data_IF_145795935911
#
_entry.id   IF_145795935911
#
_cell.length_a   1.000
_cell.length_b   1.000
_cell.length_c   1.000
_cell.angle_alpha   90.00
_cell.angle_beta   90.00
_cell.angle_gamma   90.00
#
_symmetry.space_group_name_H-M   'P 1'
#
loop_
_entity.id
_entity.type
_entity.pdbx_description
1 polymer ?
#
# COMPACT_ATOMS: atom_id res chain seq x y z
N UNK A 1 5.14 -0.30 6.26
CA UNK A 1 4.04 0.61 6.40
C UNK A 1 2.65 -0.24 6.96
N UNK A 2 1.59 0.49 7.80
CA UNK A 2 0.26 -0.29 8.14
C UNK A 2 -0.43 0.17 8.01
N UNK A 3 -1.45 -0.31 7.70
CA UNK A 3 -2.84 -0.08 7.35
C UNK A 3 -3.87 -0.64 8.66
N UNK A 4 -4.55 0.29 8.49
CA UNK A 4 -5.95 0.37 9.77
C UNK A 4 -7.42 -0.27 8.92
N UNK A 5 -7.68 -1.18 8.92
CA UNK A 5 -9.29 -1.41 9.04
C UNK A 5 -10.14 -1.69 9.84
N UNK A 6 -11.14 -0.60 9.60
CA UNK A 6 -12.27 -0.94 10.70
C UNK A 6 -13.18 -1.81 10.11
N UNK A 7 -14.72 -1.72 10.93
CA UNK A 7 -15.20 -2.67 11.01
C UNK A 7 -15.85 -3.31 9.76
N UNK A 8 -16.55 -2.03 9.04
CA UNK A 8 -16.86 -1.91 7.33
C UNK A 8 -15.94 -2.88 6.73
N UNK A 9 -14.61 -2.53 6.81
CA UNK A 9 -13.82 -2.68 6.02
C UNK A 9 -13.33 -4.53 5.79
N UNK A 10 -12.93 -4.70 7.46
CA UNK A 10 -13.09 -6.35 7.88
C UNK A 10 -14.28 -7.17 7.39
N UNK A 11 -15.28 -6.23 7.56
CA UNK A 11 -16.53 -7.06 6.79
C UNK A 11 -16.72 -7.40 5.74
N UNK A 12 -16.26 -6.77 4.69
CA UNK A 12 -16.30 -6.31 3.21
C UNK A 12 -15.59 -7.82 2.47
N UNK A 13 -13.66 -7.69 3.15
CA UNK A 13 -12.55 -8.29 3.06
C UNK A 13 -13.08 -10.09 3.60
N UNK A 14 -13.41 -9.88 4.94
CA UNK A 14 -13.21 -11.58 5.80
C UNK A 14 -14.85 -11.73 5.37
N UNK A 15 -15.47 -10.96 5.29
CA UNK A 15 -17.31 -11.78 5.88
C UNK A 15 -18.05 -11.63 6.87
N UNK A 16 -16.85 -11.16 7.81
CA UNK A 16 -17.12 -11.51 8.99
C UNK A 16 -17.30 -9.97 9.89
N UNK A 17 -17.54 -9.73 10.84
CA UNK A 17 -17.21 -8.05 12.08
C UNK A 17 -16.14 -8.45 12.62
N UNK A 18 -15.07 -7.25 12.61
CA UNK A 18 -14.08 -7.59 13.11
C UNK A 18 -14.15 -7.61 15.12
N UNK A 19 -14.99 -7.60 15.44
CA UNK A 19 -15.47 -8.15 17.29
C UNK A 19 -15.51 -9.72 16.69
N UNK A 20 -16.10 -10.25 15.85
CA UNK A 20 -16.73 -11.47 15.78
C UNK A 20 -15.43 -12.74 15.76
N UNK A 21 -14.13 -12.31 15.42
CA UNK A 21 -12.92 -12.99 15.84
C UNK A 21 -12.84 -12.95 17.27
N UNK A 22 -13.01 -12.05 17.94
CA UNK A 22 -12.74 -12.39 19.49
C UNK A 22 -13.75 -13.12 20.22
N UNK A 23 -14.81 -13.54 19.41
CA UNK A 23 -15.79 -14.19 20.73
C UNK A 23 -15.79 -15.97 20.38
N UNK A 24 -14.94 -16.46 18.67
CA UNK A 24 -14.40 -17.64 18.72
C UNK A 24 -13.17 -17.80 18.91
N UNK A 25 -12.06 -16.78 19.15
CA UNK A 25 -10.67 -17.25 19.72
C UNK A 25 -10.42 -17.14 20.74
N UNK A 26 -11.30 -16.02 21.79
CA UNK A 26 -10.80 -16.24 23.50
C UNK A 26 -10.95 -18.00 24.02
N UNK A 27 -11.88 -18.97 23.25
CA UNK A 27 -12.37 -19.69 23.25
C UNK A 27 -11.48 -21.02 22.63
N UNK A 28 -10.47 -20.29 21.58
CA UNK A 28 -9.88 -21.66 21.28
C UNK A 28 -8.32 -21.84 21.50
N UNK A 29 -7.92 -21.32 22.48
CA UNK A 29 -7.14 -21.39 23.16
C UNK A 29 -5.99 -22.65 22.94
N UNK A 30 -6.56 -24.01 22.51
CA UNK A 30 -5.67 -25.37 22.57
C UNK A 30 -4.84 -25.58 21.19
N UNK A 31 -4.96 -24.91 20.35
CA UNK A 31 -3.93 -25.18 19.68
C UNK A 31 -3.13 -24.10 18.73
N UNK A 32 -3.54 -22.81 19.07
CA UNK A 32 -2.54 -21.56 18.81
C UNK A 32 -3.01 -21.67 17.27
N UNK A 33 -4.29 -21.85 16.70
CA UNK A 33 -4.45 -21.87 14.53
C UNK A 33 -4.94 -20.33 14.79
N UNK A 34 -4.41 -19.98 13.71
CA UNK A 34 -4.94 -18.57 12.88
C UNK A 34 -6.02 -18.86 12.09
N UNK A 35 -7.00 -18.32 12.09
CA UNK A 35 -8.68 -18.18 11.53
C UNK A 35 -7.76 -18.58 9.85
N UNK A 36 -8.87 -19.34 9.22
CA UNK A 36 -9.04 -19.59 7.93
C UNK A 36 -9.21 -18.43 7.06
N UNK A 37 -9.95 -17.43 7.55
CA UNK A 37 -10.58 -16.48 7.20
C UNK A 37 -9.37 -15.37 6.85
N UNK A 38 -8.24 -15.43 8.17
CA UNK A 38 -6.98 -14.45 8.19
C UNK A 38 -6.22 -14.85 7.09
N UNK A 39 -5.90 -15.93 7.37
CA UNK A 39 -4.54 -16.90 6.86
C UNK A 39 -4.66 -17.05 5.03
N UNK A 40 -6.70 -16.94 4.70
CA UNK A 40 -6.89 -17.02 2.73
C UNK A 40 -6.17 -15.15 3.34
N UNK A 41 -6.11 -14.41 3.79
CA UNK A 41 -5.65 -12.99 3.35
C UNK A 41 -4.16 -12.87 2.42
N UNK A 42 -3.49 -13.97 3.11
CA UNK A 42 -2.44 -13.91 3.27
C UNK A 42 -1.67 -14.37 1.29
N UNK A 43 -0.82 -13.82 0.85
CA UNK A 43 -0.04 -13.20 -0.54
C UNK A 43 -1.50 -12.87 -1.62
N UNK A 44 -2.86 -12.29 -0.98
CA UNK A 44 -3.28 -11.65 -1.90
C UNK A 44 -2.92 -10.21 -2.48
N UNK A 45 -3.42 -10.08 -3.46
CA UNK A 45 -3.50 -8.34 -4.04
C UNK A 45 -4.54 -7.38 -3.84
N UNK A 46 -4.62 -6.18 -3.21
CA UNK A 46 -5.72 -5.28 -3.32
C UNK A 46 -4.94 -4.11 -3.66
N UNK A 47 -6.37 -3.55 -4.43
CA UNK A 47 -5.62 -1.93 -4.37
C UNK A 47 -6.59 -1.42 -3.21
N UNK A 48 -5.80 -0.43 -2.39
CA UNK A 48 -6.17 0.41 -0.80
C UNK A 48 -6.36 2.18 -1.19
N UNK A 49 -7.68 2.57 -1.21
CA UNK A 49 -7.43 3.90 -1.01
C UNK A 49 -7.28 4.52 0.42
N UNK A 50 -6.92 4.92 0.87
CA UNK A 50 -6.05 5.18 2.12
C UNK A 50 -6.11 7.25 2.44
N UNK A 51 -6.45 7.03 3.74
CA UNK A 51 -6.46 8.19 4.48
C UNK A 51 -4.89 8.45 5.53
N UNK A 52 -4.52 9.42 5.70
CA UNK A 52 -3.44 9.53 6.98
C UNK A 52 -3.85 11.03 7.31
N UNK A 53 -4.07 10.78 8.84
CA UNK A 53 -4.52 11.52 9.82
C UNK A 53 -3.39 12.81 10.19
N UNK A 54 -3.87 14.26 10.67
CA UNK A 54 -2.46 15.38 10.69
C UNK A 54 -1.81 14.34 11.89
N UNK A 55 -1.86 13.57 13.17
CA UNK A 55 -1.44 13.31 13.58
C UNK A 55 -0.41 12.12 13.23
N UNK A 56 -0.34 11.16 12.52
CA UNK A 56 0.33 10.37 12.20
C UNK A 56 1.44 11.12 10.75
N UNK A 57 0.99 12.04 10.25
CA UNK A 57 1.85 13.37 9.47
C UNK A 57 2.88 13.72 10.58
N UNK A 58 2.35 14.45 11.20
CA UNK A 58 3.12 15.27 12.59
C UNK A 58 4.16 14.15 13.23
N UNK A 59 3.66 13.18 13.42
CA UNK A 59 4.59 11.93 14.21
C UNK A 59 5.69 10.96 13.33
N UNK A 60 5.19 11.34 11.61
CA UNK A 60 5.95 10.71 10.62
C UNK A 60 5.81 9.18 10.89
N UNK A 61 4.54 8.54 11.44
CA UNK A 61 4.08 7.30 11.29
C UNK A 61 3.41 7.07 10.33
N UNK A 62 4.13 5.70 9.45
CA UNK A 62 3.73 4.89 8.37
C UNK A 62 2.52 4.23 8.98
N UNK A 63 1.09 4.60 9.14
CA UNK A 63 -0.67 4.28 9.77
C UNK A 63 -1.27 5.38 8.37
N UNK A 64 -1.94 4.37 7.84
CA UNK A 64 -2.89 4.93 7.10
C UNK A 64 -4.18 4.00 7.36
N UNK A 65 -5.03 4.93 8.08
CA UNK A 65 -6.69 4.21 7.81
C UNK A 65 -6.81 3.98 5.88
N UNK A 66 -7.39 2.69 5.86
CA UNK A 66 -8.22 2.29 4.64
C UNK A 66 -9.83 2.85 4.64
N UNK A 67 -9.68 3.92 3.57
CA UNK A 67 -11.38 4.02 3.38
C UNK A 67 -12.26 2.88 2.25
N UNK A 68 -11.17 2.31 1.40
CA UNK A 68 -12.38 1.58 0.68
C UNK A 68 -11.02 0.52 0.14
N UNK A 69 -11.18 -0.40 -0.55
CA UNK A 69 -10.43 -1.83 -1.26
C UNK A 69 -10.92 -2.23 -2.48
N UNK A 70 -10.08 -2.73 -3.22
CA UNK A 70 -10.53 -3.74 -4.44
C UNK A 70 -10.19 -4.54 -4.55
N UNK A 71 -10.32 -5.84 -4.48
CA UNK A 71 -9.60 -6.85 -5.52
C UNK A 71 -9.63 -7.12 -7.08
N UNK A 72 -10.08 -5.73 -7.48
CA UNK A 72 -10.53 -6.09 -9.18
C UNK A 72 -9.30 -6.08 -9.87
N UNK A 73 -8.48 -7.25 -10.66
CA UNK A 73 -7.30 -6.86 -11.57
C UNK A 73 -7.61 -5.10 -12.30
N UNK A 74 -8.15 -5.49 -13.03
CA UNK A 74 -8.23 -3.86 -13.46
C UNK A 74 -7.87 -2.41 -12.88
N UNK A 75 -8.17 -2.82 -11.17
CA UNK A 75 -8.25 -1.60 -11.06
C UNK A 75 -6.82 -1.71 -10.07
N UNK A 76 -6.50 -2.80 -9.73
CA UNK A 76 -4.92 -2.99 -9.40
C UNK A 76 -3.71 -2.58 -10.21
N UNK A 77 -4.11 -3.06 -11.71
CA UNK A 77 -3.21 -2.89 -12.67
C UNK A 77 -3.07 -1.54 -12.73
N UNK A 78 -4.34 -0.15 -12.76
CA UNK A 78 -4.19 0.81 -12.83
C UNK A 78 -3.90 1.53 -12.10
N UNK A 79 -3.94 1.13 -10.47
CA UNK A 79 -2.92 1.94 -9.69
C UNK A 79 -1.00 1.58 -9.82
N UNK A 80 -0.82 0.35 -10.24
CA UNK A 80 0.52 -0.18 -10.42
C UNK A 80 1.13 0.99 -11.63
N UNK A 81 -0.02 1.11 -12.68
CA UNK A 81 0.82 2.15 -13.58
C UNK A 81 0.79 3.53 -13.38
N UNK A 82 -0.04 3.61 -12.76
CA UNK A 82 0.52 5.38 -12.22
C UNK A 82 1.39 5.61 -10.99
N UNK A 83 2.13 4.37 -10.06
CA UNK A 83 3.05 4.17 -9.37
C UNK A 83 4.40 4.66 -10.28
N UNK A 84 4.74 5.41 -11.05
CA UNK A 84 5.95 5.23 -11.88
C UNK A 84 6.16 7.46 -12.01
N UNK A 85 6.47 7.72 -11.04
CA UNK A 85 7.74 8.05 -11.51
C UNK A 85 8.92 7.70 -10.54
N UNK A 86 9.90 6.31 -11.11
CA UNK A 86 11.52 6.61 -10.43
C UNK A 86 11.85 7.82 -10.09
N UNK A 87 11.98 8.17 -9.11
CA UNK A 87 12.72 9.73 -8.75
C UNK A 87 14.16 9.02 -8.99
N UNK A 88 14.69 9.50 -10.11
CA UNK A 88 16.14 9.02 -10.81
C UNK A 88 16.71 9.65 -9.78
N UNK A 89 17.18 9.03 -8.68
CA UNK A 89 18.76 9.41 -7.62
C UNK A 89 19.90 9.93 -8.57
N UNK A 90 19.89 10.52 -9.07
CA UNK A 90 20.62 10.96 -10.33
C UNK A 90 21.99 10.57 -9.27
N UNK A 91 22.57 9.52 -9.41
CA UNK A 91 24.04 9.08 -9.22
C UNK A 91 25.32 10.25 -9.24
N UNK A 92 25.30 11.08 -8.27
CA UNK A 92 26.32 11.85 -8.69
C UNK A 92 27.42 10.83 -8.51
N UNK A 93 28.30 10.66 -9.74
CA UNK A 93 29.95 10.33 -9.79
C UNK A 93 29.93 10.59 -11.73
N UNK A 94 30.85 11.34 -11.92
CA UNK A 94 32.16 12.15 -12.27
C UNK A 94 32.46 11.70 -13.53
N UNK A 95 32.49 11.96 -14.45
CA UNK A 95 33.32 12.46 -15.26
C UNK A 95 33.84 12.30 -17.07
N UNK A 96 33.44 13.07 -17.88
CA UNK A 96 34.47 13.76 -18.71
C UNK A 96 33.97 13.11 -20.48
N UNK A 97 33.59 13.73 -21.15
CA UNK A 97 34.29 14.04 -22.61
C UNK A 97 33.19 13.46 -23.68
N UNK A 98 33.34 14.99 -24.24
CA UNK A 98 33.20 15.14 -26.06
C UNK A 98 31.99 15.66 -26.65
N UNK A 99 31.97 17.16 -27.21
CA UNK A 99 31.41 17.52 -28.21
C UNK A 99 30.80 17.76 -29.25
N UNK A 100 29.60 18.38 -29.04
CA UNK A 100 29.91 19.44 -30.29
C UNK A 100 28.78 20.75 -29.93
N UNK A 101 29.44 21.87 -30.19
CA UNK A 101 28.80 23.42 -30.41
C UNK A 101 28.20 23.32 -31.30
N UNK A 102 26.70 23.16 -31.56
CA UNK A 102 25.89 24.01 -32.84
C UNK A 102 26.34 25.32 -33.06
N UNK A 103 26.88 26.28 -33.86
CA UNK A 103 26.84 27.50 -34.17
C UNK A 103 25.40 28.33 -34.45
N UNK A 104 24.51 29.19 -33.57
CA UNK A 104 23.63 29.89 -33.77
C UNK A 104 24.20 31.10 -34.59
N UNK A 105 23.43 30.72 -36.05
CA UNK A 105 23.84 31.91 -36.99
C UNK A 105 22.77 33.04 -36.65
N UNK A 106 23.25 34.58 -36.32
CA UNK A 106 22.29 35.46 -36.81
C UNK A 106 22.41 35.74 -37.67
N UNK A 107 21.18 36.48 -38.31
CA UNK A 107 21.18 37.48 -39.28
C UNK A 107 22.32 38.83 -39.35
#
# INVERSE_FOLDING_TARGET
MSLSLFNNEVQAMVGRFAYQPCKKYAKSESDGSIPTEITNLIGNKYAFKVAIDDYNVKKLLPVFTVLRFSNNREIINSVLACATPIKTFCSHDNEATSNTVSAITSL
#
